data_IF_117685225965
#
_entry.id   IF_117685225965
#
_cell.length_a   1.000
_cell.length_b   1.000
_cell.length_c   1.000
_cell.angle_alpha   90.00
_cell.angle_beta   90.00
_cell.angle_gamma   90.00
#
_symmetry.space_group_name_H-M   'P 1'
#
loop_
_entity.id
_entity.type
_entity.pdbx_description
1 polymer ?
#
# COMPACT_ATOMS: atom_id res chain seq x y z
N UNK A 1 18.56 -14.68 9.79
CA UNK A 1 17.38 -13.97 10.08
C UNK A 1 16.73 -14.64 11.30
N UNK A 2 15.85 -13.12 12.32
CA UNK A 2 15.37 -14.34 13.20
C UNK A 2 13.97 -14.48 13.24
N UNK A 3 13.53 -15.50 13.52
CA UNK A 3 12.04 -15.79 13.73
C UNK A 3 11.35 -14.82 14.60
N UNK A 4 11.42 -14.61 15.59
CA UNK A 4 11.10 -14.18 16.71
C UNK A 4 11.03 -12.36 16.21
N UNK A 5 11.54 -12.20 15.71
CA UNK A 5 11.82 -11.02 14.88
C UNK A 5 10.95 -10.84 13.70
N UNK A 6 10.64 -11.38 12.99
CA UNK A 6 9.56 -12.00 12.14
C UNK A 6 8.36 -11.98 12.23
N UNK A 7 8.24 -13.12 13.09
CA UNK A 7 7.10 -12.95 13.80
C UNK A 7 6.37 -11.51 14.69
N UNK A 8 7.53 -10.97 15.51
CA UNK A 8 6.93 -9.50 15.79
C UNK A 8 6.41 -8.67 14.99
N UNK A 9 7.59 -8.25 14.05
CA UNK A 9 7.20 -7.45 12.66
C UNK A 9 5.62 -7.65 12.15
N UNK A 10 5.43 -9.72 11.98
CA UNK A 10 3.99 -9.71 11.86
C UNK A 10 2.85 -9.02 12.49
N UNK A 11 3.16 -9.27 14.08
CA UNK A 11 2.19 -9.29 14.58
C UNK A 11 1.64 -7.77 15.19
N UNK A 12 2.56 -7.18 14.93
CA UNK A 12 2.64 -5.55 14.45
C UNK A 12 1.46 -5.62 13.68
N UNK A 13 2.42 -5.61 12.72
CA UNK A 13 1.30 -5.18 11.28
C UNK A 13 0.28 -5.53 11.22
N UNK A 14 0.00 -6.66 11.75
CA UNK A 14 -1.74 -7.27 11.70
C UNK A 14 -2.35 -6.52 12.50
N UNK A 15 -1.31 -5.96 13.90
CA UNK A 15 -2.81 -5.14 14.71
C UNK A 15 -2.91 -3.80 14.66
N UNK A 16 -1.84 -3.21 13.27
CA UNK A 16 -2.35 -1.77 13.18
C UNK A 16 -3.59 -1.81 12.25
N UNK A 17 -3.73 -2.81 11.40
CA UNK A 17 -4.08 -2.95 10.45
C UNK A 17 -5.92 -3.35 10.67
N UNK A 18 -6.00 -4.29 11.77
CA UNK A 18 -6.86 -4.42 12.49
C UNK A 18 -7.66 -3.45 13.48
N UNK A 19 -6.85 -2.79 13.95
CA UNK A 19 -7.22 -1.52 14.82
C UNK A 19 -7.45 -0.38 13.72
N UNK A 20 -7.23 -0.13 12.37
CA UNK A 20 -7.94 0.71 11.36
C UNK A 20 -8.79 -0.09 10.82
N UNK A 21 -9.36 -1.13 10.80
CA UNK A 21 -10.44 -1.42 10.51
C UNK A 21 -11.63 -1.40 11.62
N UNK A 22 -11.25 -1.77 12.78
CA UNK A 22 -12.39 -1.40 13.77
C UNK A 22 -12.80 0.18 13.97
N UNK A 23 -11.58 0.67 13.25
CA UNK A 23 -11.62 2.37 14.05
C UNK A 23 -12.76 3.02 13.28
N UNK A 24 -12.89 2.14 11.43
CA UNK A 24 -13.43 2.65 10.50
C UNK A 24 -15.06 2.27 10.18
N UNK A 25 -15.22 1.49 11.48
CA UNK A 25 -16.90 1.02 11.82
C UNK A 25 -17.52 2.17 12.59
N UNK A 26 -16.59 2.44 13.08
CA UNK A 26 -17.15 3.86 14.17
C UNK A 26 -16.88 5.39 13.24
N UNK A 27 -15.96 5.38 12.28
CA UNK A 27 -15.45 6.63 12.16
C UNK A 27 -14.75 6.40 10.68
N UNK A 28 -16.00 6.31 9.92
CA UNK A 28 -15.35 6.08 8.15
C UNK A 28 -13.54 6.97 7.74
N UNK A 29 -14.17 8.46 8.91
CA UNK A 29 -13.20 9.38 8.10
C UNK A 29 -11.53 9.08 9.55
N UNK A 30 -11.69 8.79 10.52
CA UNK A 30 -10.98 8.88 10.96
C UNK A 30 -9.94 7.30 10.68
N UNK A 31 -11.19 6.38 10.30
CA UNK A 31 -10.43 4.81 10.18
C UNK A 31 -9.54 5.26 8.15
N UNK A 32 -10.09 6.02 7.39
CA UNK A 32 -9.66 6.19 6.66
C UNK A 32 -8.33 7.20 6.54
N UNK A 33 -8.26 8.12 7.74
CA UNK A 33 -7.05 8.58 7.97
C UNK A 33 -6.04 7.76 8.22
N UNK A 34 -6.16 7.10 9.27
CA UNK A 34 -5.15 5.99 9.85
C UNK A 34 -4.74 4.92 8.92
N UNK A 35 -5.35 4.42 8.47
CA UNK A 35 -4.90 3.43 6.79
C UNK A 35 -4.31 4.19 5.47
N UNK A 36 -4.55 5.54 5.12
CA UNK A 36 -3.98 6.37 4.49
C UNK A 36 -2.60 6.98 5.05
N UNK A 37 -2.22 7.11 6.39
CA UNK A 37 -0.77 7.10 6.84
C UNK A 37 -0.01 6.15 6.20
N UNK A 38 0.99 6.37 5.64
CA UNK A 38 1.93 5.18 4.70
C UNK A 38 2.72 4.20 6.20
N UNK A 39 1.86 3.40 7.32
CA UNK A 39 2.74 3.37 8.44
C UNK A 39 3.44 1.85 7.66
N UNK A 40 3.11 1.09 6.95
CA UNK A 40 3.65 -0.52 6.56
C UNK A 40 4.97 0.27 5.94
N UNK A 41 4.79 1.23 4.88
CA UNK A 41 6.20 1.84 4.52
C UNK A 41 7.21 2.55 5.56
N UNK A 42 6.46 2.99 6.41
CA UNK A 42 7.74 3.90 6.99
C UNK A 42 8.09 2.94 7.88
N UNK A 43 7.24 1.81 8.44
CA UNK A 43 7.84 0.52 9.53
C UNK A 43 9.28 -0.20 8.64
N UNK A 44 8.67 -0.44 7.50
CA UNK A 44 9.14 -1.07 6.09
C UNK A 44 10.46 -0.31 6.06
N UNK A 45 11.07 1.03 6.30
CA UNK A 45 11.75 1.65 5.90
C UNK A 45 12.73 1.31 7.02
N UNK A 46 12.15 1.76 8.14
CA UNK A 46 12.46 2.00 9.66
C UNK A 46 13.42 0.67 9.64
N UNK A 47 13.09 -0.93 9.90
CA UNK A 47 13.51 -2.00 9.58
C UNK A 47 14.31 -2.21 8.06
N UNK A 48 14.58 -1.80 7.45
CA UNK A 48 15.36 -1.82 6.54
C UNK A 48 16.80 -0.76 6.68
N UNK A 49 16.91 -0.02 6.85
CA UNK A 49 17.39 0.96 7.36
C UNK A 49 18.22 0.43 9.09
N UNK A 50 17.51 -0.17 9.71
CA UNK A 50 18.00 -1.23 11.00
C UNK A 50 19.12 -2.29 10.57
N UNK A 51 18.81 -3.06 9.53
CA UNK A 51 19.57 -4.14 8.93
C UNK A 51 20.47 -3.99 7.85
N UNK A 52 20.45 -2.70 7.35
CA UNK A 52 21.40 -2.36 6.21
C UNK A 52 22.26 -1.41 6.61
N UNK A 53 21.81 -0.12 7.68
CA UNK A 53 22.51 0.66 7.52
C UNK A 53 22.79 1.39 6.25
N UNK A 54 22.31 1.32 5.51
CA UNK A 54 22.18 2.25 3.89
C UNK A 54 21.10 3.01 3.75
N UNK A 55 21.32 4.27 4.16
CA UNK A 55 20.56 5.45 3.81
C UNK A 55 20.20 5.52 2.32
N UNK A 56 21.20 5.37 1.45
CA UNK A 56 20.95 5.32 -0.17
C UNK A 56 20.10 4.58 -0.74
N UNK A 57 19.91 3.24 -0.08
CA UNK A 57 19.00 2.14 0.07
C UNK A 57 17.26 2.24 0.40
N UNK A 58 17.69 3.24 1.43
CA UNK A 58 16.62 3.65 2.16
C UNK A 58 15.92 4.93 1.11
N UNK A 59 16.84 5.92 0.72
CA UNK A 59 16.13 6.56 -0.22
C UNK A 59 15.82 6.21 -1.56
N UNK A 60 16.00 5.08 -2.29
CA UNK A 60 15.85 4.49 -3.59
C UNK A 60 14.57 3.57 -2.90
N UNK A 61 14.39 3.07 -2.43
CA UNK A 61 13.25 2.13 -1.84
C UNK A 61 11.96 3.28 -1.53
N UNK A 62 12.17 4.16 -0.91
CA UNK A 62 11.28 5.41 -0.66
C UNK A 62 10.88 6.41 -1.99
N UNK A 63 11.42 6.83 -2.79
CA UNK A 63 11.55 7.08 -4.38
C UNK A 63 10.69 6.02 -4.95
N UNK A 64 11.09 4.48 -4.90
CA UNK A 64 10.29 3.55 -5.87
C UNK A 64 8.69 3.55 -5.30
N UNK A 65 8.40 3.87 -3.45
CA UNK A 65 7.03 3.49 -3.29
C UNK A 65 5.92 4.80 -4.04
N UNK A 66 7.04 6.31 -4.08
CA UNK A 66 6.44 7.19 -4.42
C UNK A 66 5.67 7.14 -5.94
N UNK A 67 6.65 6.53 -6.78
CA UNK A 67 6.53 6.07 -8.06
C UNK A 67 5.12 5.30 -7.93
N UNK A 68 5.10 4.24 -7.45
CA UNK A 68 4.56 3.01 -7.32
C UNK A 68 2.94 3.27 -6.63
N UNK A 69 3.22 4.05 -6.03
CA UNK A 69 1.79 4.33 -5.28
C UNK A 69 0.73 4.97 -6.19
N UNK A 70 0.99 5.67 -7.49
CA UNK A 70 0.28 6.18 -8.15
C UNK A 70 -0.87 5.57 -8.63
N UNK A 71 -0.61 4.73 -9.55
CA UNK A 71 -1.22 3.26 -9.78
C UNK A 71 -2.40 2.97 -8.99
N UNK A 72 -1.81 3.08 -7.43
CA UNK A 72 -2.96 2.01 -6.78
C UNK A 72 -4.06 3.20 -6.46
N UNK A 73 -3.84 4.38 -7.09
CA UNK A 73 -5.18 5.29 -6.94
C UNK A 73 -6.01 4.94 -7.54
N UNK A 74 -6.36 4.44 -8.99
CA UNK A 74 -7.30 3.26 -9.41
C UNK A 74 -8.18 3.25 -8.75
N UNK A 75 -7.92 1.94 -7.58
CA UNK A 75 -8.73 0.78 -6.91
C UNK A 75 -9.62 2.05 -6.06
N UNK A 76 -8.78 3.20 -5.63
CA UNK A 76 -9.50 3.93 -4.94
C UNK A 76 -10.42 5.08 -5.43
N UNK A 77 -10.40 5.06 -6.27
CA UNK A 77 -11.38 5.99 -7.43
C UNK A 77 -12.05 4.87 -8.17
N UNK A 78 -11.92 3.13 -8.50
CA UNK A 78 -12.91 2.69 -9.01
C UNK A 78 -13.85 1.77 -8.07
N UNK A 79 -13.21 1.20 -7.09
CA UNK A 79 -14.10 0.94 -5.85
C UNK A 79 -15.53 1.70 -5.36
N UNK A 80 -14.93 3.11 -5.31
CA UNK A 80 -16.53 3.86 -4.64
C UNK A 80 -17.37 4.05 -6.03
N UNK A 81 -16.92 4.33 -6.97
CA UNK A 81 -17.69 4.27 -8.06
C UNK A 81 -18.26 3.12 -8.53
N UNK A 82 -18.25 1.93 -8.68
CA UNK A 82 -18.73 0.64 -8.25
C UNK A 82 -19.44 0.30 -7.89
N UNK A 83 -19.51 0.79 -6.38
CA UNK A 83 -20.25 0.84 -5.28
C UNK A 83 -21.55 1.40 -5.37
N UNK A 84 -21.08 2.60 -5.66
CA UNK A 84 -22.29 3.52 -5.65
C UNK A 84 -23.35 2.91 -6.88
N UNK A 85 -23.31 2.38 -7.84
CA UNK A 85 -23.38 1.80 -8.89
C UNK A 85 -24.37 0.99 -8.76
N UNK A 86 -24.38 0.47 -7.47
CA UNK A 86 -25.26 -0.62 -6.87
C UNK A 86 -24.59 -2.34 -7.13
N UNK A 87 -23.56 -2.05 -7.45
CA UNK A 87 -22.09 -3.48 -7.60
C UNK A 87 -21.85 -4.27 -6.22
N UNK A 88 -22.15 -5.49 -6.42
CA UNK A 88 -21.78 -6.27 -5.15
C UNK A 88 -20.03 -5.93 -4.55
N UNK A 89 -20.01 -5.90 -3.51
CA UNK A 89 -18.82 -5.76 -3.24
C UNK A 89 -17.57 -6.45 -3.77
N UNK A 90 -17.97 -7.76 -3.78
CA UNK A 90 -16.59 -8.97 -4.45
C UNK A 90 -16.30 -8.19 -6.11
N UNK A 91 -17.39 -8.73 -6.64
CA UNK A 91 -17.35 -7.87 -8.16
C UNK A 91 -16.96 -6.50 -8.13
N UNK A 92 -17.31 -5.57 -7.20
CA UNK A 92 -16.57 -3.78 -7.29
C UNK A 92 -15.14 -4.19 -6.70
N UNK A 93 -14.72 -4.91 -5.92
CA UNK A 93 -13.41 -5.08 -5.92
C UNK A 93 -12.39 -5.53 -6.49
N UNK A 94 -13.09 -6.61 -7.39
CA UNK A 94 -12.28 -7.81 -8.04
C UNK A 94 -11.98 -6.80 -8.78
N UNK A 95 -12.96 -6.38 -9.83
CA UNK A 95 -12.87 -5.42 -10.66
C UNK A 95 -12.30 -3.82 -10.65
N UNK A 96 -11.84 -3.54 -9.12
CA UNK A 96 -11.16 -2.70 -9.14
C UNK A 96 -9.72 -2.74 -8.94
N UNK A 97 -9.21 -4.13 -8.47
CA UNK A 97 -8.07 -4.29 -8.31
C UNK A 97 -7.78 -5.26 -9.62
N UNK A 98 -8.28 -5.52 -10.74
CA UNK A 98 -7.83 -6.09 -11.84
C UNK A 98 -7.54 -4.49 -12.08
N UNK A 99 -8.11 -3.68 -12.79
CA UNK A 99 -7.98 -2.44 -13.34
C UNK A 99 -6.90 -1.81 -12.71
N UNK A 100 -6.43 -2.49 -11.07
CA UNK A 100 -5.38 -1.67 -10.70
C UNK A 100 -4.07 -2.14 -10.83
N UNK A 101 -3.95 -3.40 -11.15
CA UNK A 101 -3.24 -4.44 -12.02
C UNK A 101 -2.68 -3.61 -13.15
N UNK A 102 -3.42 -3.26 -14.11
CA UNK A 102 -3.15 -3.23 -15.30
C UNK A 102 -2.30 -1.96 -15.58
N UNK A 103 -2.80 -0.65 -14.47
CA UNK A 103 -2.10 0.66 -13.87
C UNK A 103 -0.91 0.41 -13.58
N UNK A 104 -0.77 -0.88 -12.73
CA UNK A 104 0.44 -0.80 -12.71
C UNK A 104 1.49 -1.62 -13.77
N UNK A 105 0.95 -2.64 -14.27
CA UNK A 105 1.80 -3.09 -15.53
C UNK A 105 2.16 -1.39 -16.70
N UNK A 106 0.97 -1.01 -17.24
CA UNK A 106 1.43 -0.07 -17.81
C UNK A 106 2.31 1.55 -16.46
N UNK A 107 2.09 1.65 -15.60
CA UNK A 107 3.49 2.17 -14.77
C UNK A 107 4.45 1.92 -14.96
N UNK A 108 4.57 0.58 -14.72
CA UNK A 108 6.03 0.16 -14.44
C UNK A 108 6.52 0.28 -15.54
N UNK A 109 5.98 -0.12 -16.84
CA UNK A 109 6.20 -0.03 -18.08
C UNK A 109 7.14 1.25 -18.58
N UNK A 110 5.90 2.34 -18.15
CA UNK A 110 6.35 3.59 -18.61
C UNK A 110 7.69 3.82 -17.93
N UNK A 111 8.09 3.46 -16.84
CA UNK A 111 8.78 3.86 -15.63
C UNK A 111 10.23 3.20 -15.70
N UNK A 112 9.94 1.92 -16.97
CA UNK A 112 11.45 1.49 -17.63
C UNK A 112 12.05 2.29 -18.54
N UNK A 113 10.69 2.72 -19.47
CA UNK A 113 10.61 3.32 -20.47
C UNK A 113 11.72 4.55 -20.63
N UNK A 114 11.44 5.30 -18.97
CA UNK A 114 12.35 7.02 -19.04
C UNK A 114 12.97 6.20 -18.28
N UNK A 115 13.37 5.67 -17.44
CA UNK A 115 14.56 5.02 -16.82
C UNK A 115 14.59 5.39 -15.38
N UNK A 116 13.07 5.84 -14.98
CA UNK A 116 13.37 5.84 -13.61
C UNK A 116 13.29 5.14 -12.60
N UNK A 117 12.49 4.32 -12.66
CA UNK A 117 12.61 2.58 -12.26
C UNK A 117 13.47 1.43 -12.32
N UNK A 118 14.10 1.16 -11.79
CA UNK A 118 15.67 0.29 -11.31
C UNK A 118 14.50 -1.52 -12.29
#
# INVERSE_FOLDING_TARGET
MDWLNLIGKGLFSGAVIVTASEIAKKSTVFGALVISLPLASIMSMTWLYNDTKDTSQVADFAESILWLVIPSMVLFVALPFLLRRGWEFEYAMGVGILLMIVAYAAGVSLAKSFGTVA
#
